data_IF_576540753569
#
_entry.id   IF_576540753569
#
_cell.length_a   1.000
_cell.length_b   1.000
_cell.length_c   1.000
_cell.angle_alpha   90.00
_cell.angle_beta   90.00
_cell.angle_gamma   90.00
#
_symmetry.space_group_name_H-M   'P 1'
#
loop_
_entity.id
_entity.type
_entity.pdbx_description
1 polymer ?
#
# COMPACT_ATOMS: atom_id res chain seq x y z
N UNK A 1 -22.70 -8.87 11.28
CA UNK A 1 -21.48 -8.86 10.83
C UNK A 1 -21.08 -9.76 10.19
N UNK A 2 -20.78 -9.97 8.66
CA UNK A 2 -20.29 -11.49 7.69
C UNK A 2 -18.83 -11.61 8.74
N UNK A 3 -18.60 -12.64 9.52
CA UNK A 3 -17.13 -13.29 9.20
C UNK A 3 -16.17 -13.67 8.74
N UNK A 4 -15.33 -12.95 8.32
CA UNK A 4 -14.15 -13.16 6.89
C UNK A 4 -13.04 -14.49 7.85
N UNK A 5 -13.12 -15.09 6.77
CA UNK A 5 -11.81 -16.17 7.31
C UNK A 5 -10.43 -15.14 7.57
N UNK A 6 -9.96 -16.37 8.14
CA UNK A 6 -8.84 -14.96 8.44
C UNK A 6 -7.25 -15.17 7.17
N UNK A 7 -7.00 -16.28 6.40
CA UNK A 7 -6.09 -16.53 5.17
C UNK A 7 -6.77 -16.56 3.48
N UNK A 8 -6.54 -15.43 2.93
CA UNK A 8 -5.23 -14.68 3.44
C UNK A 8 -6.05 -13.15 4.10
N UNK A 9 -5.25 -12.65 4.39
CA UNK A 9 -5.44 -11.51 5.08
C UNK A 9 -6.11 -10.26 3.77
N UNK A 10 -7.44 -10.35 3.51
CA UNK A 10 -7.67 -9.07 2.55
C UNK A 10 -7.08 -7.83 2.63
N UNK A 11 -6.85 -7.34 3.78
CA UNK A 11 -6.96 -5.71 4.35
C UNK A 11 -5.07 -5.94 3.64
N UNK A 12 -4.37 -6.96 4.02
CA UNK A 12 -2.84 -6.94 3.78
C UNK A 12 -2.62 -6.87 2.49
N UNK A 13 -3.25 -8.11 1.33
CA UNK A 13 -3.89 -7.68 -0.61
C UNK A 13 -3.85 -6.38 -0.09
N UNK A 14 -4.83 -5.80 -0.24
CA UNK A 14 -5.26 -4.40 -0.01
C UNK A 14 -4.08 -3.37 -0.49
N UNK A 15 -3.57 -3.34 1.21
CA UNK A 15 -2.28 -2.66 1.42
C UNK A 15 -1.12 -2.61 0.54
N UNK A 16 -0.96 -3.97 0.19
CA UNK A 16 0.17 -4.33 -0.79
C UNK A 16 -0.34 -3.87 -2.25
N UNK A 17 -1.45 -4.06 -2.58
CA UNK A 17 -1.32 -3.42 -3.94
C UNK A 17 -1.61 -1.91 -3.97
N UNK A 18 -1.98 -1.43 -3.22
CA UNK A 18 -1.56 0.00 -3.31
C UNK A 18 -0.14 0.89 -2.95
N UNK A 19 0.44 0.10 -1.95
CA UNK A 19 1.53 0.17 -1.93
C UNK A 19 2.59 -0.08 -3.38
N UNK A 20 2.27 -1.23 -3.74
CA UNK A 20 3.07 -1.27 -5.40
C UNK A 20 2.81 -0.32 -6.36
N UNK A 21 1.36 -0.07 -6.60
CA UNK A 21 0.90 0.85 -7.65
C UNK A 21 1.38 2.23 -6.95
N UNK A 22 1.32 2.47 -5.91
CA UNK A 22 2.09 4.16 -5.81
C UNK A 22 3.88 3.97 -5.72
N UNK A 23 4.22 3.27 -5.21
CA UNK A 23 5.71 2.89 -5.50
C UNK A 23 5.90 2.79 -6.96
N UNK A 24 5.27 2.64 -8.09
CA UNK A 24 5.29 2.43 -9.18
C UNK A 24 5.04 4.33 -10.12
N UNK A 25 3.93 4.57 -9.26
CA UNK A 25 3.57 5.98 -9.31
C UNK A 25 4.23 7.26 -9.24
N UNK A 26 5.10 7.10 -8.12
CA UNK A 26 6.12 7.70 -7.70
C UNK A 26 7.55 7.04 -7.11
N UNK A 27 8.09 6.89 -8.12
CA UNK A 27 9.35 5.68 -8.31
C UNK A 27 10.50 6.66 -7.19
N UNK A 28 10.31 7.58 -7.04
CA UNK A 28 11.85 8.28 -6.13
C UNK A 28 10.95 8.02 -4.44
N UNK A 29 10.11 7.68 -4.26
CA UNK A 29 8.94 7.03 -3.38
C UNK A 29 9.22 5.82 -2.96
N UNK A 30 9.50 4.85 -3.96
CA UNK A 30 9.14 3.37 -3.87
C UNK A 30 9.43 2.84 -2.45
N UNK A 31 10.63 3.29 -2.02
CA UNK A 31 10.54 2.60 -0.80
C UNK A 31 10.21 2.89 0.38
N UNK A 32 9.73 4.27 0.73
CA UNK A 32 8.55 4.80 1.73
C UNK A 32 7.03 4.04 1.40
N UNK A 33 6.72 4.12 0.35
CA UNK A 33 5.49 3.48 -0.32
C UNK A 33 5.11 2.24 0.17
N UNK A 34 6.11 1.15 -0.15
CA UNK A 34 6.56 -0.27 0.23
C UNK A 34 6.33 -0.12 1.55
N UNK A 35 7.56 0.20 2.25
CA UNK A 35 7.61 0.10 3.94
C UNK A 35 6.23 0.47 4.60
N UNK A 36 5.45 1.08 4.08
CA UNK A 36 4.14 1.42 4.63
C UNK A 36 3.05 0.52 4.07
N UNK A 37 3.21 -0.02 3.15
CA UNK A 37 2.60 -1.32 2.72
C UNK A 37 2.55 -2.57 4.01
N UNK A 38 4.21 -2.57 4.22
CA UNK A 38 4.26 -3.74 4.72
C UNK A 38 3.87 -3.54 5.85
N UNK A 39 3.93 -2.03 6.86
CA UNK A 39 3.12 -1.82 8.29
C UNK A 39 2.37 -1.94 8.37
N UNK A 40 1.32 -1.89 7.42
CA UNK A 40 -0.26 -2.21 7.25
C UNK A 40 -0.32 -3.16 7.15
N UNK A 41 0.35 -3.91 6.39
CA UNK A 41 -0.46 -5.59 6.52
C UNK A 41 -0.13 -6.07 8.43
N UNK A 42 1.33 -5.85 8.70
CA UNK A 42 1.90 -6.53 10.10
C UNK A 42 0.42 -5.59 10.79
N UNK A 43 0.33 -4.29 11.19
CA UNK A 43 -0.63 -3.80 11.94
C UNK A 43 -1.90 -4.65 12.33
N UNK A 44 -2.20 -5.46 11.49
CA UNK A 44 -3.41 -6.65 11.58
C UNK A 44 -3.23 -7.83 12.58
N UNK A 45 -1.40 -8.22 12.29
CA UNK A 45 -1.08 -8.89 13.40
C UNK A 45 -1.49 -8.15 15.17
N UNK A 46 -0.69 -6.90 15.10
CA UNK A 46 -1.02 -6.06 16.29
C UNK A 46 -2.57 -5.69 16.26
N UNK A 47 -3.43 -5.76 15.72
CA UNK A 47 -5.16 -5.66 15.97
C UNK A 47 -5.55 -7.06 16.17
N UNK A 48 -4.64 -8.47 16.45
CA UNK A 48 -5.56 -9.84 16.52
C UNK A 48 -6.50 -10.05 15.59
N UNK A 49 -6.52 -9.77 14.65
CA UNK A 49 -7.09 -9.82 13.43
C UNK A 49 -6.64 -10.72 12.10
N UNK A 50 -5.47 -10.90 12.19
CA UNK A 50 -4.40 -11.97 11.73
C UNK A 50 -3.12 -12.25 11.92
N UNK A 51 -3.04 -13.73 11.30
CA UNK A 51 -1.70 -14.28 11.99
C UNK A 51 -0.80 -13.95 11.22
N UNK A 52 0.72 -14.02 11.51
CA UNK A 52 1.43 -13.53 10.53
C UNK A 52 1.50 -14.61 9.04
N UNK A 53 1.45 -15.40 8.98
CA UNK A 53 1.23 -16.41 7.60
C UNK A 53 0.30 -15.82 6.86
N UNK A 54 -1.17 -15.64 7.72
CA UNK A 54 -2.43 -14.56 6.34
C UNK A 54 -1.65 -13.45 5.89
N UNK A 55 -0.96 -12.65 6.53
CA UNK A 55 -0.34 -11.27 6.37
C UNK A 55 0.62 -11.82 4.92
N UNK A 56 1.69 -12.24 5.00
CA UNK A 56 2.12 -13.14 3.79
C UNK A 56 1.55 -13.46 2.56
N UNK A 57 0.73 -14.37 3.07
CA UNK A 57 -0.09 -14.80 2.08
C UNK A 57 -0.92 -13.90 1.41
N UNK A 58 -1.38 -12.13 2.06
CA UNK A 58 -1.88 -11.00 1.65
C UNK A 58 -1.35 -10.71 0.46
N UNK A 59 -0.03 -10.81 0.87
CA UNK A 59 1.57 -10.31 -0.07
C UNK A 59 1.65 -10.44 -1.42
N UNK A 60 1.70 -11.65 -1.25
CA UNK A 60 1.64 -12.85 -2.79
C UNK A 60 0.09 -12.89 -2.90
N UNK A 61 -0.64 -12.83 -2.81
CA UNK A 61 -2.27 -12.67 -3.28
C UNK A 61 -2.33 -11.34 -3.78
N UNK A 62 -1.77 -10.30 -3.53
CA UNK A 62 -1.63 -8.69 -4.13
C UNK A 62 -0.86 -8.72 -5.35
N UNK A 63 0.27 -9.61 -5.00
CA UNK A 63 1.30 -9.81 -6.54
C UNK A 63 0.71 -10.49 -7.71
N UNK A 64 0.07 -11.54 -7.66
CA UNK A 64 -0.70 -12.27 -8.42
C UNK A 64 -2.11 -11.73 -8.82
N UNK A 65 -2.70 -10.83 -8.03
CA UNK A 65 -4.00 -10.00 -8.43
C UNK A 65 -2.78 -8.67 -9.53
N UNK A 66 -2.22 -8.21 -8.98
CA UNK A 66 -1.66 -7.45 -10.24
C UNK A 66 -0.98 -7.51 -11.48
N UNK A 67 -0.05 -8.88 -11.14
CA UNK A 67 0.08 -9.32 -12.33
C UNK A 67 -0.68 -9.49 -13.04
N UNK A 68 -1.90 -10.71 -12.86
CA UNK A 68 -3.43 -10.93 -13.73
C UNK A 68 -3.92 -9.63 -14.12
N UNK A 69 -3.95 -7.92 -13.57
CA UNK A 69 -4.03 -7.28 -14.60
C UNK A 69 -3.50 -6.17 -15.09
N UNK A 70 -1.88 -6.73 -15.08
CA UNK A 70 -1.37 -5.73 -15.66
C UNK A 70 -0.87 -5.11 -17.07
N UNK A 71 -1.72 -6.18 -17.88
CA UNK A 71 -1.75 -5.96 -19.18
C UNK A 71 -3.29 -5.17 -19.81
N UNK A 72 -4.18 -5.43 -18.76
CA UNK A 72 -5.27 -4.90 -18.77
C UNK A 72 -5.63 -3.42 -19.75
N UNK A 73 -6.05 -3.00 -20.39
CA UNK A 73 -6.36 -1.93 -21.45
C UNK A 73 -7.23 -0.84 -20.34
N UNK A 74 -7.73 -1.49 -19.03
CA UNK A 74 -8.51 -0.42 -18.52
C UNK A 74 -7.51 -0.20 -17.22
N UNK A 75 -7.10 -0.87 -16.73
CA UNK A 75 -6.00 -1.04 -15.61
C UNK A 75 -4.98 -0.09 -16.23
N UNK A 76 -4.12 -0.23 -17.19
CA UNK A 76 -3.02 0.88 -17.82
C UNK A 76 -3.92 2.15 -17.96
N UNK A 77 -4.91 2.41 -18.68
CA UNK A 77 -5.66 3.56 -19.03
C UNK A 77 -5.64 4.59 -17.44
N UNK A 78 -5.99 3.60 -16.49
CA UNK A 78 -6.41 4.34 -15.06
C UNK A 78 -4.77 4.53 -14.41
N UNK A 79 -3.71 3.56 -14.48
CA UNK A 79 -2.55 4.07 -14.00
C UNK A 79 -1.82 5.11 -14.88
N UNK A 80 -2.34 4.89 -16.09
CA UNK A 80 -1.84 6.07 -16.87
C UNK A 80 -2.54 7.77 -16.58
N UNK A 81 -3.45 7.72 -16.18
CA UNK A 81 -4.45 9.20 -15.23
C UNK A 81 -3.86 9.19 -14.15
N UNK A 82 -4.23 7.87 -13.02
CA UNK A 82 -3.11 8.36 -11.77
C UNK A 82 -1.88 8.82 -11.96
N UNK A 83 -0.77 8.75 -13.22
CA UNK A 83 0.09 9.15 -13.08
C UNK A 83 0.21 11.06 -12.97
N UNK A 84 -0.74 11.13 -13.82
CA UNK A 84 -0.80 12.43 -14.73
C UNK A 84 -1.24 13.42 -13.19
N UNK A 85 -2.33 12.57 -12.53
CA UNK A 85 -2.77 12.90 -11.25
C UNK A 85 -1.69 13.49 -10.09
N UNK A 86 -0.47 12.34 -10.06
CA UNK A 86 0.38 12.37 -9.03
C UNK A 86 1.36 13.65 -9.15
N UNK A 87 1.63 13.75 -10.48
CA UNK A 87 2.76 14.80 -11.38
C UNK A 87 2.07 16.21 -11.01
N UNK A 88 0.69 16.49 -11.47
CA UNK A 88 0.07 17.82 -10.92
C UNK A 88 0.31 17.70 -9.77
N UNK A 89 -0.03 17.09 -8.81
CA UNK A 89 -0.24 17.46 -7.15
C UNK A 89 0.94 17.84 -6.56
N UNK A 90 1.77 16.99 -7.44
CA UNK A 90 3.70 17.50 -6.38
C UNK A 90 4.00 18.55 -6.85
N UNK A 91 3.65 18.93 -8.14
CA UNK A 91 3.75 20.44 -8.98
C UNK A 91 3.10 21.54 -8.09
N UNK A 92 2.03 21.47 -7.26
CA UNK A 92 0.64 22.28 -7.03
C UNK A 92 1.50 23.07 -5.92
N UNK A 93 2.02 23.60 -5.48
CA UNK A 93 2.45 24.93 -4.20
C UNK A 93 1.04 24.29 -3.16
N UNK A 94 0.07 24.82 -3.66
CA UNK A 94 -1.45 24.06 -3.20
C UNK A 94 -1.80 23.47 -2.36
N UNK A 95 -1.70 22.05 -3.18
CA UNK A 95 -1.99 20.77 -2.56
C UNK A 95 -1.66 20.63 -1.13
N UNK A 96 -2.55 20.17 -0.47
CA UNK A 96 -2.22 20.02 0.98
C UNK A 96 -1.51 18.84 1.29
N UNK A 97 -0.23 18.94 1.95
CA UNK A 97 0.66 18.54 2.70
C UNK A 97 0.39 18.03 3.79
N UNK A 98 0.57 16.82 4.89
CA UNK A 98 0.87 16.18 6.32
C UNK A 98 1.36 17.42 6.80
N UNK A 99 1.27 17.55 8.02
CA UNK A 99 1.99 18.20 8.90
C UNK A 99 3.30 17.26 8.78
N UNK A 100 4.91 18.27 8.53
CA UNK A 100 6.09 17.40 9.14
C UNK A 100 6.21 16.55 10.36
N UNK A 101 5.59 17.37 11.50
CA UNK A 101 5.25 16.51 12.62
C UNK A 101 4.52 14.82 12.59
N UNK A 102 3.56 14.67 11.46
CA UNK A 102 2.64 13.73 11.82
C UNK A 102 3.32 12.64 10.46
N UNK A 103 4.19 13.32 9.19
CA UNK A 103 5.35 12.64 8.66
C UNK A 103 6.54 11.91 9.34
N UNK A 104 6.74 12.66 10.38
CA UNK A 104 8.12 12.51 11.46
C UNK A 104 7.57 10.85 12.18
N UNK A 105 6.14 10.87 12.59
CA UNK A 105 5.95 10.47 13.68
C UNK A 105 5.46 9.00 12.83
N UNK A 106 4.73 9.16 11.51
CA UNK A 106 4.40 7.72 10.61
C UNK A 106 5.76 7.21 10.50
N UNK A 107 6.62 7.49 9.97
CA UNK A 107 8.00 6.98 9.23
C UNK A 107 8.31 6.47 10.60
N UNK A 108 8.54 7.08 11.50
CA UNK A 108 9.15 6.38 13.52
C UNK A 108 8.33 5.10 13.63
N UNK A 109 7.01 5.15 13.54
CA UNK A 109 6.13 3.84 13.39
C UNK A 109 6.23 2.98 12.32
N UNK A 110 6.63 3.21 11.19
CA UNK A 110 6.78 2.40 10.05
C UNK A 110 8.60 1.85 10.15
N UNK A 111 8.95 2.26 10.54
CA UNK A 111 10.20 1.60 10.86
C UNK A 111 10.26 0.70 12.02
N UNK A 112 9.39 0.46 12.82
CA UNK A 112 9.02 -0.78 14.28
C UNK A 112 8.57 -1.83 13.12
N UNK A 113 9.48 -3.39 12.96
CA UNK A 113 9.43 -3.92 12.91
C UNK A 113 8.50 -5.04 13.73
N UNK A 114 7.42 -5.95 13.64
CA UNK A 114 6.60 -6.41 14.16
C UNK A 114 6.79 -7.84 14.92
N UNK A 115 7.65 -8.46 13.30
CA UNK A 115 8.46 -9.54 13.17
C UNK A 115 9.58 -9.68 12.53
#
# INVERSE_FOLDING_TARGET
>A
MKTSYDYPAGHTTLGWAWATILAELVPDRATPNMARGRAHGESRVVCGVHNASAVEAGRVTAAATLAAIESDPAFLRDRAAARQEMDRLRRDPSAARPASSACSNEGALVAQRVY
#
